data_IF_986864384789
#
_entry.id   IF_986864384789
#
_cell.length_a   1.000
_cell.length_b   1.000
_cell.length_c   1.000
_cell.angle_alpha   90.00
_cell.angle_beta   90.00
_cell.angle_gamma   90.00
#
_symmetry.space_group_name_H-M   'P 1'
#
loop_
_entity.id
_entity.type
_entity.pdbx_description
1 polymer ?
#
# COMPACT_ATOMS: atom_id res chain seq x y z
N UNK A 1 7.71 2.90 -6.24
CA UNK A 1 6.53 2.12 -6.49
C UNK A 1 5.73 2.34 -6.07
N UNK A 2 5.09 1.83 -4.29
CA UNK A 2 4.23 2.75 -3.64
C UNK A 2 3.80 3.80 -3.67
N UNK A 3 4.14 4.86 -3.91
CA UNK A 3 3.10 6.18 -4.62
C UNK A 3 2.42 6.06 -5.57
N UNK A 4 2.87 4.80 -6.28
CA UNK A 4 2.09 4.98 -6.62
C UNK A 4 0.40 4.06 -6.77
N UNK A 5 0.05 3.61 -5.64
CA UNK A 5 -0.69 3.21 -4.84
C UNK A 5 -1.62 4.26 -4.07
N UNK A 6 -1.50 5.77 -3.94
CA UNK A 6 -1.84 6.79 -3.34
C UNK A 6 -3.12 7.03 -3.36
N UNK A 7 -3.99 6.85 -2.27
CA UNK A 7 -5.94 6.55 -2.69
C UNK A 7 -5.75 5.13 -2.56
N UNK A 8 -5.04 4.28 -2.81
CA UNK A 8 -5.20 2.73 -3.22
C UNK A 8 -5.55 1.93 -1.84
N UNK A 9 -6.66 1.35 -1.65
CA UNK A 9 -6.55 0.22 -0.43
C UNK A 9 -6.43 -1.07 -0.67
N UNK A 10 -5.07 -0.84 0.08
CA UNK A 10 -4.09 -2.26 0.19
C UNK A 10 -4.14 -2.89 1.21
N UNK A 11 -3.68 -4.46 1.75
CA UNK A 11 -2.55 -5.10 2.76
C UNK A 11 -1.52 -5.10 2.37
N UNK A 12 -1.40 -4.46 3.94
CA UNK A 12 0.15 -4.37 3.91
C UNK A 12 0.24 -5.83 5.00
N UNK A 13 1.65 -6.47 4.42
CA UNK A 13 1.65 -7.95 5.33
C UNK A 13 3.16 -6.94 5.69
N UNK A 14 3.08 -6.53 7.58
CA UNK A 14 4.64 -6.28 8.11
C UNK A 14 5.41 -7.18 8.87
N UNK A 15 6.77 -6.86 9.03
CA UNK A 15 7.71 -8.41 9.18
C UNK A 15 7.50 -9.07 10.43
N UNK A 16 6.28 -8.24 11.61
CA UNK A 16 6.04 -8.68 12.64
C UNK A 16 4.89 -10.31 12.25
N UNK A 17 4.89 -10.34 11.21
CA UNK A 17 3.49 -11.35 10.51
C UNK A 17 1.93 -10.83 10.66
N UNK A 18 1.86 -9.45 11.30
CA UNK A 18 0.74 -8.70 11.00
C UNK A 18 0.41 -8.54 9.74
N UNK A 19 -0.84 -8.36 9.08
CA UNK A 19 -1.65 -7.92 8.32
C UNK A 19 -3.11 -7.04 8.05
N UNK A 20 -2.64 -5.67 7.69
CA UNK A 20 -3.55 -4.75 8.09
C UNK A 20 -4.01 -4.16 6.54
N UNK A 21 -5.48 -4.33 6.58
CA UNK A 21 -5.92 -3.57 5.07
C UNK A 21 -5.98 -1.67 5.55
N UNK A 22 -5.37 -0.97 4.35
CA UNK A 22 -5.28 0.61 4.69
C UNK A 22 -5.66 0.74 3.83
N UNK A 23 -5.88 2.55 3.82
CA UNK A 23 -5.69 3.64 2.79
C UNK A 23 -4.86 4.08 2.32
N UNK A 24 -3.81 3.66 1.48
CA UNK A 24 -2.29 4.54 1.16
C UNK A 24 -3.01 6.21 1.03
N UNK A 25 -2.00 7.07 2.00
CA UNK A 25 -2.32 8.29 1.79
C UNK A 25 -1.18 9.28 1.22
N UNK A 26 -0.04 8.52 1.55
CA UNK A 26 1.19 9.65 0.57
C UNK A 26 2.20 8.38 1.12
N UNK A 27 3.05 8.25 0.36
CA UNK A 27 4.64 7.80 0.73
C UNK A 27 5.47 8.86 0.71
N UNK A 28 6.68 9.00 1.71
CA UNK A 28 7.41 10.04 2.21
C UNK A 28 8.92 9.54 2.14
N UNK A 29 9.33 9.52 1.12
CA UNK A 29 10.56 8.82 1.14
C UNK A 29 10.83 7.17 1.84
N UNK A 30 10.83 7.10 3.54
CA UNK A 30 10.83 5.53 3.87
C UNK A 30 9.83 5.50 4.66
N UNK A 31 9.07 6.40 4.48
CA UNK A 31 7.72 6.66 5.42
C UNK A 31 6.15 6.01 4.75
N UNK A 32 5.56 5.12 4.58
CA UNK A 32 4.35 4.61 4.18
C UNK A 32 3.27 5.68 5.10
N UNK A 33 2.22 6.21 4.64
CA UNK A 33 1.63 6.95 5.44
C UNK A 33 0.02 6.17 4.81
N UNK A 34 -0.63 5.93 5.73
CA UNK A 34 -2.13 5.46 5.46
C UNK A 34 -2.78 5.61 6.67
N UNK A 35 -3.87 4.66 6.23
CA UNK A 35 -5.13 5.39 7.26
C UNK A 35 -5.82 4.47 7.34
N UNK A 36 -6.69 4.27 8.23
CA UNK A 36 -7.37 3.77 8.75
C UNK A 36 -8.77 4.09 9.84
N UNK A 37 -9.62 4.64 8.05
CA UNK A 37 -11.38 5.20 8.98
C UNK A 37 -10.54 6.13 9.89
N UNK A 38 -10.11 6.58 11.06
CA UNK A 38 -10.14 7.72 11.95
C UNK A 38 -8.60 8.22 11.81
N UNK A 39 -8.18 6.81 11.99
CA UNK A 39 -6.46 7.35 12.39
C UNK A 39 -5.85 7.08 11.20
N UNK A 40 -4.54 8.01 11.22
CA UNK A 40 -3.44 7.88 10.36
C UNK A 40 -2.07 7.00 11.39
N UNK A 41 -2.02 6.09 10.38
CA UNK A 41 -0.24 5.16 10.78
C UNK A 41 0.42 5.68 9.74
N UNK A 42 2.05 6.09 10.25
CA UNK A 42 3.26 6.09 9.82
C UNK A 42 4.11 4.35 9.56
N UNK A 43 4.24 4.34 8.74
CA UNK A 43 4.92 2.32 8.52
C UNK A 43 6.23 3.05 7.92
N UNK A 44 7.49 2.71 8.66
CA UNK A 44 8.82 2.47 7.94
C UNK A 44 8.57 1.49 6.87
N UNK A 45 8.98 2.20 5.37
CA UNK A 45 8.71 0.88 4.48
C UNK A 45 9.51 -0.77 4.73
N UNK A 46 10.55 -0.15 5.60
CA UNK A 46 11.40 -1.47 5.82
C UNK A 46 10.61 -2.73 7.26
N UNK A 47 9.73 -1.92 7.51
CA UNK A 47 8.92 -3.07 8.33
C UNK A 47 8.35 -3.90 7.27
N UNK A 48 7.78 -3.40 6.33
CA UNK A 48 6.61 -4.24 5.50
C UNK A 48 7.03 -4.94 4.68
N UNK A 49 6.35 -6.25 4.51
CA UNK A 49 7.44 -7.63 3.77
C UNK A 49 6.28 -7.76 2.41
N UNK A 50 5.09 -7.13 2.24
CA UNK A 50 4.89 -7.40 1.38
C UNK A 50 3.37 -6.20 1.39
N UNK A 51 3.11 -5.71 0.08
CA UNK A 51 1.86 -4.99 -0.34
C UNK A 51 1.41 -5.75 -1.24
N UNK A 52 -0.24 -5.78 -0.86
CA UNK A 52 -1.36 -6.65 -2.11
C UNK A 52 -1.72 -5.51 -2.04
N UNK A 53 -2.67 -5.49 -3.30
CA UNK A 53 -3.58 -4.70 -4.03
C UNK A 53 -4.34 -5.17 -5.17
N UNK A 54 -5.66 -4.77 -4.78
CA UNK A 54 -6.60 -5.18 -5.90
C UNK A 54 -6.26 -4.62 -6.60
N UNK A 55 -5.25 -5.18 -7.96
CA UNK A 55 -4.58 -4.15 -8.89
C UNK A 55 -5.44 -4.53 -10.18
N UNK A 56 -6.79 -4.17 -10.24
CA UNK A 56 -7.35 -4.77 -10.95
C UNK A 56 -7.12 -3.53 -12.44
N UNK A 57 -7.21 -2.25 -11.84
CA UNK A 57 -6.93 -0.69 -12.47
C UNK A 57 -5.20 -0.10 -12.25
N UNK A 58 -4.33 -0.86 -11.49
CA UNK A 58 -2.97 -0.53 -11.44
C UNK A 58 -2.37 -1.55 -12.07
N UNK A 59 -1.85 -2.63 -12.50
CA UNK A 59 -1.73 -3.80 -12.57
C UNK A 59 -1.99 -3.71 -14.29
N UNK A 60 -3.37 -3.40 -14.53
CA UNK A 60 -3.81 -3.03 -16.03
C UNK A 60 -3.18 -2.11 -16.90
N UNK A 61 -2.90 -0.95 -16.31
CA UNK A 61 -2.28 0.14 -17.12
C UNK A 61 -0.58 -0.01 -16.93
N UNK A 62 -0.27 -0.42 -16.18
CA UNK A 62 1.52 -0.39 -16.06
C UNK A 62 1.76 -1.89 -16.83
N UNK A 63 0.94 -2.93 -16.75
CA UNK A 63 1.52 -4.29 -17.21
C UNK A 63 0.94 -4.77 -18.63
N UNK A 64 0.28 -3.53 -19.33
CA UNK A 64 -0.40 -3.82 -20.69
C UNK A 64 -1.09 -5.26 -20.69
N UNK A 65 -2.52 -5.82 -19.71
CA UNK A 65 -2.61 -6.96 -19.43
C UNK A 65 -4.11 -6.28 -19.54
N UNK A 66 -4.69 -6.54 -20.86
CA UNK A 66 -5.73 -6.91 -21.71
C UNK A 66 -6.82 -7.93 -20.24
N UNK A 67 -7.72 -7.44 -19.97
CA UNK A 67 -8.80 -8.05 -19.56
C UNK A 67 -9.81 -8.29 -20.26
#
# INVERSE_FOLDING_TARGET
>A
VLEKLKGEKVILNLRSGDKEQVKIVDVVGNVLIATTDRRFKFVSCDCICAVIADCLDVISARFDLEY
#
